data_IF_289243381115
#
_entry.id   IF_289243381115
#
_cell.length_a   1.000
_cell.length_b   1.000
_cell.length_c   1.000
_cell.angle_alpha   90.00
_cell.angle_beta   90.00
_cell.angle_gamma   90.00
#
_symmetry.space_group_name_H-M   'P 1'
#
loop_
_entity.id
_entity.type
_entity.pdbx_description
1 polymer ?
#
# COMPACT_ATOMS: atom_id res chain seq x y z
N UNK A 1 -13.14 -11.77 7.39
CA UNK A 1 -13.33 -10.89 6.98
C UNK A 1 -12.89 -10.04 7.29
N UNK A 2 -11.58 -9.55 6.87
CA UNK A 2 -10.60 -8.30 6.95
C UNK A 2 -10.58 -7.46 5.94
N UNK A 3 -11.59 -6.13 5.15
CA UNK A 3 -11.02 -6.20 4.37
C UNK A 3 -11.03 -4.62 4.84
N UNK A 4 -10.25 -4.06 3.88
CA UNK A 4 -9.61 -2.36 3.54
C UNK A 4 -10.25 -1.50 2.49
N UNK A 5 -10.56 -0.04 2.82
CA UNK A 5 -10.95 0.71 1.84
C UNK A 5 -9.19 1.42 1.45
N UNK A 6 -9.21 1.01 0.41
CA UNK A 6 -7.94 1.67 -0.53
C UNK A 6 -8.07 2.24 -1.47
N UNK A 7 -7.49 3.48 -1.65
CA UNK A 7 -7.43 4.36 -2.97
C UNK A 7 -6.07 3.67 -4.11
N UNK A 8 -6.52 3.44 -5.48
CA UNK A 8 -5.47 3.07 -6.80
C UNK A 8 -5.42 4.58 -6.87
N UNK A 9 -4.05 5.04 -6.84
CA UNK A 9 -3.59 6.01 -8.04
C UNK A 9 -2.09 5.79 -8.50
N UNK A 10 -2.12 6.80 -9.48
CA UNK A 10 -0.86 7.14 -10.28
C UNK A 10 -0.03 8.16 -10.15
N UNK A 11 1.05 7.74 -9.21
CA UNK A 11 2.52 9.12 -9.23
C UNK A 11 3.04 9.35 -10.50
N UNK A 12 3.55 10.54 -10.89
CA UNK A 12 4.89 10.68 -11.85
C UNK A 12 5.36 11.88 -11.24
N UNK A 13 7.11 11.75 -11.02
CA UNK A 13 7.58 12.77 -11.07
C UNK A 13 7.35 13.84 -12.53
N UNK A 14 7.40 15.17 -12.58
CA UNK A 14 7.28 16.00 -13.75
C UNK A 14 8.70 16.21 -14.42
N UNK A 15 9.83 16.17 -13.81
CA UNK A 15 10.90 16.01 -14.18
C UNK A 15 11.08 14.89 -14.64
N UNK A 16 10.38 13.26 -14.53
CA UNK A 16 10.77 11.97 -15.30
C UNK A 16 9.30 11.32 -15.52
N UNK A 17 8.69 11.92 -16.62
CA UNK A 17 7.14 11.87 -17.00
C UNK A 17 7.23 9.86 -17.19
N UNK A 18 7.89 9.66 -17.77
CA UNK A 18 8.20 7.85 -17.82
C UNK A 18 8.06 7.32 -16.79
N UNK A 19 8.62 8.05 -15.59
CA UNK A 19 8.15 6.21 -14.68
C UNK A 19 6.71 6.87 -13.83
N UNK A 20 5.54 6.73 -14.35
CA UNK A 20 4.38 6.56 -13.72
C UNK A 20 4.55 4.97 -12.66
N UNK A 21 4.04 5.21 -11.17
CA UNK A 21 3.97 4.37 -10.35
C UNK A 21 2.98 4.62 -9.89
N UNK A 22 2.38 3.17 -10.06
CA UNK A 22 1.00 2.95 -9.12
C UNK A 22 1.02 2.61 -7.32
N UNK A 23 -0.22 2.78 -6.78
CA UNK A 23 0.12 3.19 -5.28
C UNK A 23 -1.17 2.85 -4.97
N UNK A 24 -1.23 2.24 -3.79
CA UNK A 24 -2.32 1.52 -2.97
C UNK A 24 -2.28 2.50 -1.56
N UNK A 25 -3.19 3.34 -1.24
CA UNK A 25 -3.14 3.58 -0.20
C UNK A 25 -4.44 4.05 0.56
N UNK A 26 -4.47 3.52 2.50
CA UNK A 26 -5.49 3.59 3.19
C UNK A 26 -6.33 4.81 2.88
N UNK A 27 -7.53 5.20 2.41
CA UNK A 27 -8.63 6.08 2.51
C UNK A 27 -8.48 6.90 3.31
N UNK A 28 -8.33 6.34 4.74
CA UNK A 28 -8.38 7.29 6.08
C UNK A 28 -7.14 8.26 5.77
N UNK A 29 -6.02 7.89 5.13
CA UNK A 29 -5.31 8.42 4.66
C UNK A 29 -4.76 9.03 3.95
N UNK A 30 -5.69 9.36 3.13
CA UNK A 30 -4.85 9.30 1.51
C UNK A 30 -5.41 11.20 1.16
N UNK A 31 -5.87 11.66 1.80
CA UNK A 31 -5.89 13.65 1.97
C UNK A 31 -4.43 13.46 2.65
N UNK A 32 -4.22 13.49 3.44
CA UNK A 32 -2.83 13.64 3.93
C UNK A 32 -1.72 13.58 3.05
N UNK A 33 -1.81 11.85 2.53
CA UNK A 33 -0.87 11.65 1.88
C UNK A 33 0.00 12.11 0.42
N UNK A 34 -1.81 11.99 -0.26
CA UNK A 34 -1.70 13.12 -1.26
C UNK A 34 -1.09 14.22 -1.32
N UNK A 35 -1.36 15.24 0.00
CA UNK A 35 -0.68 16.74 0.10
C UNK A 35 0.47 16.25 0.15
N UNK A 36 1.48 15.77 0.68
CA UNK A 36 2.39 15.36 1.43
C UNK A 36 2.97 15.06 -0.07
N UNK A 37 2.94 14.11 -0.56
CA UNK A 37 3.37 13.92 -2.07
C UNK A 37 3.46 15.17 -2.84
N UNK A 38 2.35 15.97 -3.39
CA UNK A 38 2.37 16.81 -4.05
C UNK A 38 2.93 18.19 -3.48
N UNK A 39 3.14 18.42 -2.30
CA UNK A 39 3.57 19.68 -1.71
C UNK A 39 4.82 19.59 -1.39
N UNK A 40 5.33 18.78 -0.42
CA UNK A 40 6.59 17.87 -0.11
C UNK A 40 7.66 17.45 -0.94
N UNK A 41 6.64 16.50 -2.00
CA UNK A 41 7.84 16.03 -2.59
C UNK A 41 7.76 15.65 -4.24
N UNK A 42 6.79 16.93 -4.57
CA UNK A 42 6.63 17.29 -5.82
C UNK A 42 6.33 16.66 -6.85
N UNK A 43 5.47 15.44 -6.19
CA UNK A 43 4.94 14.76 -7.52
C UNK A 43 3.33 14.76 -7.80
N UNK A 44 2.86 14.27 -9.05
CA UNK A 44 1.57 14.59 -9.53
C UNK A 44 0.88 13.32 -9.20
N UNK A 45 -0.29 13.22 -8.75
CA UNK A 45 -1.10 12.26 -8.16
C UNK A 45 -2.33 12.31 -9.63
N UNK A 46 -2.49 11.22 -9.86
CA UNK A 46 -3.70 11.06 -10.98
C UNK A 46 -4.39 9.78 -10.46
N UNK A 47 -5.74 9.79 -11.41
CA UNK A 47 -6.50 8.37 -11.57
C UNK A 47 -7.01 7.96 -9.87
N UNK A 48 -6.82 8.66 -9.04
CA UNK A 48 -7.69 8.49 -7.97
C UNK A 48 -8.78 7.58 -7.98
N UNK A 49 -8.80 6.36 -7.39
CA UNK A 49 -10.07 5.75 -7.53
C UNK A 49 -10.17 4.96 -5.77
N UNK A 50 -11.36 5.21 -5.03
CA UNK A 50 -11.65 4.17 -4.32
C UNK A 50 -12.12 2.88 -4.51
N UNK A 51 -12.08 1.95 -3.78
CA UNK A 51 -12.46 0.82 -3.25
C UNK A 51 -11.76 -0.13 -2.66
N UNK A 52 -12.54 -1.25 -2.23
CA UNK A 52 -12.25 -2.36 -1.35
C UNK A 52 -11.15 -3.18 -1.85
N UNK A 53 -10.34 -3.42 -0.66
CA UNK A 53 -9.30 -4.61 -1.10
C UNK A 53 -9.82 -5.92 0.17
N UNK A 54 -9.62 -7.12 -0.35
CA UNK A 54 -9.89 -7.91 0.22
C UNK A 54 -8.92 -9.01 0.49
N UNK A 55 -8.55 -10.11 1.68
CA UNK A 55 -7.78 -10.65 2.12
C UNK A 55 -8.15 -11.86 0.71
N UNK A 56 -6.91 -12.43 0.29
CA UNK A 56 -6.66 -13.35 -0.83
C UNK A 56 -7.55 -15.24 0.12
N UNK A 57 -7.11 -15.03 1.38
CA UNK A 57 -7.96 -16.25 2.08
C UNK A 57 -9.17 -16.12 2.52
N UNK A 58 -9.81 -14.69 2.17
CA UNK A 58 -11.09 -14.66 2.66
C UNK A 58 -11.86 -14.55 1.12
N UNK A 59 -11.21 -13.89 0.30
CA UNK A 59 -11.86 -14.08 -1.36
C UNK A 59 -11.84 -15.43 -2.43
N UNK A 60 -12.86 -15.59 -2.62
CA UNK A 60 -13.17 -16.85 -3.85
C UNK A 60 -12.28 -16.33 -4.94
N UNK A 61 -11.04 -17.15 -5.44
CA UNK A 61 -10.42 -17.04 -6.53
C UNK A 61 -11.40 -16.89 -7.61
N UNK A 62 -12.42 -17.46 -7.67
CA UNK A 62 -13.76 -18.19 -8.63
C UNK A 62 -14.50 -16.76 -8.56
N UNK A 63 -14.64 -15.87 -8.29
CA UNK A 63 -15.62 -14.89 -7.76
C UNK A 63 -15.79 -14.17 -8.61
N UNK A 64 -14.15 -13.43 -8.89
CA UNK A 64 -13.97 -12.16 -9.85
C UNK A 64 -12.70 -12.76 -11.31
N UNK A 65 -13.45 -11.85 -12.48
CA UNK A 65 -12.33 -12.57 -13.71
C UNK A 65 -11.31 -11.35 -13.35
N UNK A 66 -10.26 -12.31 -13.80
CA UNK A 66 -8.50 -11.12 -13.69
C UNK A 66 -8.65 -9.95 -14.15
N UNK A 67 -9.67 -9.58 -15.02
CA UNK A 67 -9.68 -7.99 -15.65
C UNK A 67 -10.40 -7.07 -14.62
N UNK A 68 -11.19 -7.42 -13.70
CA UNK A 68 -11.89 -6.70 -12.77
C UNK A 68 -11.19 -6.43 -11.17
N UNK A 69 -9.87 -6.79 -11.21
CA UNK A 69 -9.32 -7.04 -10.07
C UNK A 69 -7.42 -6.79 -10.00
N UNK A 70 -7.01 -6.11 -8.95
CA UNK A 70 -5.88 -5.79 -9.22
C UNK A 70 -5.09 -7.38 -8.09
N UNK A 71 -4.09 -7.27 -8.35
CA UNK A 71 -3.23 -8.03 -7.42
C UNK A 71 -2.85 -7.22 -6.34
N UNK A 72 -2.65 -7.53 -4.65
CA UNK A 72 -2.15 -6.11 -4.20
C UNK A 72 -2.01 -7.17 -2.71
N UNK A 73 -0.23 -6.83 -2.82
CA UNK A 73 0.02 -7.26 -0.97
C UNK A 73 0.21 -6.57 0.05
N UNK A 74 -1.00 -6.54 1.25
CA UNK A 74 -0.15 -6.31 2.27
C UNK A 74 0.76 -6.18 3.30
N UNK A 75 1.74 -4.94 2.87
CA UNK A 75 2.52 -5.35 4.30
C UNK A 75 3.04 -4.84 5.49
N UNK A 76 2.60 -5.71 6.58
CA UNK A 76 2.76 -4.85 7.74
C UNK A 76 3.61 -5.29 8.47
N UNK A 77 4.91 -4.28 9.16
CA UNK A 77 5.53 -4.38 9.97
C UNK A 77 5.52 -3.68 11.88
N UNK A 78 5.82 -4.34 12.63
CA UNK A 78 5.56 -4.11 13.98
C UNK A 78 6.99 -3.67 14.29
N UNK A 79 6.87 -2.28 14.67
CA UNK A 79 8.20 -1.84 15.02
C UNK A 79 7.53 -1.40 17.06
N UNK A 80 8.69 -1.78 17.73
CA UNK A 80 8.78 -1.30 18.91
C UNK A 80 9.57 0.44 19.04
N UNK A 81 8.50 1.31 19.74
CA UNK A 81 8.89 2.22 19.63
C UNK A 81 9.37 2.47 21.71
N UNK A 82 10.72 2.74 21.85
CA UNK A 82 10.85 2.66 22.89
C UNK A 82 10.63 3.86 23.41
N UNK A 83 10.13 5.04 23.06
CA UNK A 83 9.22 6.23 23.48
C UNK A 83 8.29 6.02 24.01
N UNK A 84 7.45 5.76 23.83
CA UNK A 84 5.93 5.37 23.90
C UNK A 84 5.69 3.98 24.48
N UNK A 85 7.05 2.59 24.81
CA UNK A 85 6.89 1.47 25.24
C UNK A 85 5.84 0.49 24.88
N UNK A 86 6.04 1.01 23.35
CA UNK A 86 4.32 0.09 22.40
C UNK A 86 5.00 -0.13 21.58
N UNK A 87 4.34 -1.28 20.61
CA UNK A 87 4.73 -1.44 19.46
C UNK A 87 3.64 -0.88 18.54
N UNK A 88 4.46 -0.64 17.46
CA UNK A 88 3.57 0.15 16.46
C UNK A 88 3.40 -0.62 15.25
N UNK A 89 2.01 -0.47 14.32
CA UNK A 89 2.01 -1.49 13.02
C UNK A 89 2.26 -0.04 12.20
N UNK A 90 2.57 -0.60 11.39
CA UNK A 90 2.94 0.16 9.87
C UNK A 90 2.53 -0.99 8.33
N UNK A 91 1.64 -0.58 8.20
CA UNK A 91 0.94 -0.99 7.00
C UNK A 91 1.13 -0.44 6.03
N UNK A 92 1.45 -1.08 4.77
CA UNK A 92 1.43 -0.58 3.46
C UNK A 92 0.96 -1.63 2.37
N UNK A 93 0.09 -0.77 1.17
CA UNK A 93 -0.19 -2.16 0.19
C UNK A 93 0.70 -1.84 -1.00
N UNK A 94 1.19 -2.77 -1.63
CA UNK A 94 1.77 -2.90 -2.93
C UNK A 94 1.17 -3.30 -4.11
N UNK A 95 1.45 -3.10 -5.66
CA UNK A 95 0.99 -4.36 -6.27
C UNK A 95 2.22 -5.12 -6.23
N UNK A 96 1.35 -6.85 -5.81
CA UNK A 96 2.15 -7.89 -5.70
C UNK A 96 3.35 -8.14 -6.75
N UNK A 97 3.23 -7.72 -8.05
CA UNK A 97 4.36 -8.23 -8.78
C UNK A 97 5.97 -7.09 -8.48
N UNK A 98 5.40 -5.96 -7.68
CA UNK A 98 6.43 -5.17 -7.36
C UNK A 98 6.64 -5.55 -5.62
N UNK A 99 6.03 -6.09 -5.50
CA UNK A 99 5.90 -6.26 -3.49
C UNK A 99 7.46 -6.38 -2.75
N UNK A 100 8.46 -7.53 -4.14
CA UNK A 100 9.63 -7.97 -3.34
C UNK A 100 10.51 -6.63 -3.53
N UNK A 101 10.49 -5.62 -4.69
CA UNK A 101 11.45 -4.67 -4.68
C UNK A 101 10.95 -3.56 -3.81
N UNK A 102 9.75 -3.02 -3.90
CA UNK A 102 9.00 -2.43 -2.77
C UNK A 102 9.30 -2.64 -1.24
N UNK A 103 8.97 -3.70 -0.55
CA UNK A 103 9.61 -4.00 0.18
C UNK A 103 10.77 -4.42 0.83
N UNK A 104 11.82 -4.47 0.06
CA UNK A 104 13.16 -4.00 0.65
C UNK A 104 12.99 -2.69 0.78
N UNK A 105 12.79 -1.85 -0.23
CA UNK A 105 12.96 0.22 -0.14
C UNK A 105 12.19 0.54 0.84
N UNK A 106 11.14 -0.26 1.39
CA UNK A 106 9.89 -0.09 2.37
C UNK A 106 10.86 -0.03 3.72
N UNK A 107 11.56 -1.45 3.74
CA UNK A 107 11.81 -2.08 5.03
C UNK A 107 13.17 -1.41 5.59
N UNK A 108 13.90 -0.42 4.16
CA UNK A 108 15.43 0.09 4.38
C UNK A 108 14.90 1.44 5.34
N UNK A 109 13.89 1.96 5.18
CA UNK A 109 13.73 3.32 6.33
C UNK A 109 13.70 2.93 7.75
N UNK A 110 13.62 1.78 8.25
CA UNK A 110 13.41 1.28 9.59
C UNK A 110 14.86 0.64 10.04
N UNK A 111 15.60 1.02 10.97
CA UNK A 111 16.85 0.85 11.60
C UNK A 111 17.18 -0.95 12.14
N UNK A 112 17.76 -1.01 11.23
CA UNK A 112 18.02 -2.56 11.87
C UNK A 112 18.71 -2.65 13.38
N UNK A 113 19.52 -1.55 14.03
CA UNK A 113 20.28 -1.41 14.94
C UNK A 113 19.79 -1.76 15.92
N UNK A 114 20.64 -2.51 16.92
CA UNK A 114 20.96 -2.80 17.97
C UNK A 114 19.53 -2.88 19.42
N UNK A 115 18.31 -2.82 18.79
CA UNK A 115 17.00 -3.13 19.63
C UNK A 115 17.29 -4.38 19.94
N UNK A 116 17.02 -5.12 21.01
CA UNK A 116 16.77 -6.74 21.38
C UNK A 116 15.49 -6.93 20.52
N UNK A 117 14.56 -6.26 19.73
CA UNK A 117 13.64 -6.87 19.27
C UNK A 117 14.15 -6.49 17.98
N UNK A 118 13.67 -7.25 16.92
CA UNK A 118 13.44 -7.22 15.53
C UNK A 118 12.29 -6.88 15.03
N UNK A 119 12.33 -5.94 14.32
CA UNK A 119 11.13 -5.35 13.13
C UNK A 119 10.23 -6.78 12.75
N UNK A 120 9.26 -7.28 13.65
CA UNK A 120 8.54 -8.35 12.83
C UNK A 120 7.74 -8.26 11.51
N UNK A 121 7.84 -8.88 10.39
CA UNK A 121 7.28 -8.79 9.20
C UNK A 121 6.12 -9.66 8.84
N UNK A 122 5.08 -8.76 8.67
CA UNK A 122 3.55 -10.04 7.89
C UNK A 122 3.43 -9.53 6.24
N UNK A 123 3.45 -10.79 5.66
CA UNK A 123 2.35 -10.74 3.72
C UNK A 123 1.60 -10.90 4.45
N UNK A 124 0.38 -10.49 3.65
CA UNK A 124 -1.11 -10.74 3.41
C UNK A 124 -1.34 -10.41 2.03
N UNK A 125 -1.40 -11.49 1.43
CA UNK A 125 -2.00 -11.10 -0.12
C UNK A 125 -3.43 -11.25 -0.20
N UNK A 126 -3.93 -10.44 -0.99
CA UNK A 126 -5.28 -9.38 -1.05
C UNK A 126 -5.36 -9.55 -2.87
N UNK A 127 -6.74 -9.00 -2.96
CA UNK A 127 -6.88 -8.26 -4.35
C UNK A 127 -8.00 -7.17 -4.09
N UNK A 128 -7.68 -5.67 -4.88
CA UNK A 128 -8.15 -4.63 -5.15
C UNK A 128 -9.47 -4.67 -6.19
N UNK A 129 -10.62 -4.84 -5.94
CA UNK A 129 -11.37 -4.67 -6.76
C UNK A 129 -11.59 -3.27 -7.67
N UNK A 130 -11.90 -3.80 -9.36
CA UNK A 130 -12.08 -2.36 -10.14
C UNK A 130 -13.83 -1.97 -9.99
N UNK A 131 -13.85 -0.98 -9.37
CA UNK A 131 -15.58 -0.65 -9.48
C UNK A 131 -15.50 0.45 -10.84
N UNK A 132 -16.34 -0.36 -11.53
CA UNK A 132 -16.83 0.34 -12.47
C UNK A 132 -17.91 1.49 -12.28
N UNK A 133 -17.68 2.93 -12.92
CA UNK A 133 -19.23 3.95 -12.44
C UNK A 133 -19.84 3.22 -13.39
N UNK A 134 -21.40 3.42 -12.54
CA UNK A 134 -22.07 3.02 -13.10
C UNK A 134 -22.68 4.41 -14.46
N UNK A 135 -22.36 4.32 -15.80
CA UNK A 135 -22.36 5.34 -16.43
C UNK A 135 -24.17 6.25 -16.61
#
# INVERSE_FOLDING_TARGET
>A
MASQKLVRCTIHHPRDPADDSTRYVPLEIFGLWEFLMTQRHGFRVHEARASLWLDAEEAPESTYDEHQLDRVTEISVFLYSGRDDMFTRVCRYFPSSDCGALKRIFLAHYPQEASRIQPHVRERAGIWIHREIPA
#
